data_IF_903779865107
#
_entry.id   IF_903779865107
#
_cell.length_a   1.000
_cell.length_b   1.000
_cell.length_c   1.000
_cell.angle_alpha   90.00
_cell.angle_beta   90.00
_cell.angle_gamma   90.00
#
_symmetry.space_group_name_H-M   'P 1'
#
loop_
_entity.id
_entity.type
_entity.pdbx_description
1 polymer ?
#
# COMPACT_ATOMS: atom_id res chain seq x y z
N UNK A 1 15.47 -2.95 6.61
CA UNK A 1 15.12 -3.78 5.40
C UNK A 1 16.41 -4.71 5.14
N UNK A 2 15.99 -5.74 4.15
CA UNK A 2 17.37 -6.55 3.10
C UNK A 2 17.13 -5.14 2.36
N UNK A 3 18.65 -5.53 1.48
CA UNK A 3 18.87 -4.93 -0.19
C UNK A 3 17.95 -5.47 -0.52
N UNK A 4 17.52 -6.62 -0.61
CA UNK A 4 16.27 -7.28 -1.91
C UNK A 4 14.85 -6.56 -1.32
N UNK A 5 14.69 -5.92 -0.25
CA UNK A 5 13.22 -5.74 0.14
C UNK A 5 13.23 -4.16 -0.65
N UNK A 6 14.35 -3.30 -0.73
CA UNK A 6 13.84 -2.00 -1.42
C UNK A 6 13.98 -2.39 -3.02
N UNK A 7 12.67 -1.01 -3.54
CA UNK A 7 13.15 -1.13 -4.98
C UNK A 7 12.82 0.82 -4.70
N UNK A 8 13.81 1.33 -5.41
CA UNK A 8 14.12 2.67 -5.73
C UNK A 8 12.28 3.15 -7.00
N UNK A 9 12.21 4.60 -5.94
CA UNK A 9 11.25 5.01 -7.41
C UNK A 9 11.48 6.80 -7.03
N UNK A 10 10.50 7.17 -7.85
CA UNK A 10 10.35 8.66 -8.08
C UNK A 10 10.41 9.61 -6.67
N UNK A 11 9.91 8.49 -5.47
CA UNK A 11 9.19 9.54 -4.65
C UNK A 11 7.59 8.93 -3.70
N UNK A 12 7.36 9.45 -2.84
CA UNK A 12 6.37 8.73 -2.52
C UNK A 12 5.25 8.47 -2.94
N UNK A 13 4.41 9.31 -4.06
CA UNK A 13 3.57 8.80 -4.64
C UNK A 13 3.38 7.62 -5.54
N UNK A 14 4.76 7.80 -6.14
CA UNK A 14 5.74 6.13 -7.35
C UNK A 14 4.96 5.74 -5.87
N UNK A 15 6.00 5.56 -5.21
CA UNK A 15 6.05 4.31 -4.42
C UNK A 15 4.36 4.00 -3.60
N UNK A 16 3.21 4.65 -3.42
CA UNK A 16 2.08 4.17 -2.69
C UNK A 16 1.23 3.69 -4.50
N UNK A 17 1.75 4.47 -5.20
CA UNK A 17 0.74 3.73 -6.88
C UNK A 17 1.50 2.12 -7.13
N UNK A 18 2.80 2.51 -6.63
CA UNK A 18 3.27 0.72 -6.60
C UNK A 18 2.90 -0.33 -5.80
N UNK A 19 3.01 0.26 -4.55
CA UNK A 19 2.17 -0.65 -3.51
C UNK A 19 0.45 -0.81 -3.49
N UNK A 20 0.12 0.24 -3.62
CA UNK A 20 -1.55 -0.09 -3.58
C UNK A 20 -1.98 -1.11 -4.91
N UNK A 21 -1.87 -0.67 -6.11
CA UNK A 21 -1.73 -1.24 -7.47
C UNK A 21 -1.10 -2.50 -7.53
N UNK A 22 0.20 -2.19 -7.55
CA UNK A 22 0.90 -3.51 -8.02
C UNK A 22 0.60 -4.59 -6.62
N UNK A 23 0.34 -4.64 -5.47
CA UNK A 23 0.32 -5.71 -4.42
C UNK A 23 -1.81 -6.61 -4.56
N UNK A 24 -2.25 -5.12 -4.55
CA UNK A 24 -3.92 -5.57 -5.10
C UNK A 24 -3.98 -6.12 -6.17
N UNK A 25 -2.98 -6.16 -7.42
CA UNK A 25 -3.79 -6.74 -8.50
C UNK A 25 -2.49 -8.36 -8.08
N UNK A 26 -1.72 -8.26 -7.65
CA UNK A 26 -0.96 -9.52 -7.25
C UNK A 26 -1.51 -10.37 -6.61
N UNK A 27 -2.19 -9.92 -5.73
CA UNK A 27 -3.07 -10.59 -4.48
C UNK A 27 -4.32 -11.20 -4.62
N UNK A 28 -5.05 -10.05 -5.97
CA UNK A 28 -6.49 -10.38 -6.06
C UNK A 28 -5.97 -11.41 -7.66
N UNK A 29 -4.98 -11.84 -7.94
CA UNK A 29 -4.48 -12.51 -9.08
C UNK A 29 -4.18 -14.09 -8.00
N UNK A 30 -3.81 -14.33 -7.33
CA UNK A 30 -3.04 -15.53 -6.06
C UNK A 30 -4.65 -15.81 -5.22
N UNK A 31 -5.74 -15.10 -5.12
CA UNK A 31 -7.19 -15.49 -4.39
C UNK A 31 -8.01 -15.90 -5.42
N UNK A 32 -7.56 -15.64 -7.13
CA UNK A 32 -8.32 -16.35 -8.08
C UNK A 32 -9.36 -15.28 -7.88
N UNK A 33 -9.23 -14.26 -7.76
CA UNK A 33 -10.76 -13.04 -7.57
C UNK A 33 -10.31 -12.98 -9.42
N UNK A 34 -11.18 -12.08 -9.91
CA UNK A 34 -11.38 -11.40 -11.49
C UNK A 34 -11.91 -10.02 -11.20
N UNK A 35 -11.26 -9.39 -12.03
CA UNK A 35 -11.66 -7.98 -12.44
C UNK A 35 -13.11 -7.94 -12.85
N UNK A 36 -14.01 -6.96 -12.37
CA UNK A 36 -15.41 -6.72 -12.12
C UNK A 36 -15.47 -5.26 -12.96
N UNK A 37 -14.87 -5.95 -14.28
CA UNK A 37 -14.67 -4.48 -15.54
C UNK A 37 -16.62 -4.47 -15.93
N UNK A 38 -16.76 -3.25 -15.99
CA UNK A 38 -18.46 -2.83 -16.99
C UNK A 38 -18.98 -3.55 -17.61
N UNK A 39 -17.73 -3.44 -18.66
CA UNK A 39 -18.25 -4.38 -19.56
C UNK A 39 -18.20 -6.06 -19.39
N UNK A 40 -18.31 -6.48 -18.40
CA UNK A 40 -18.54 -8.02 -17.90
C UNK A 40 -19.94 -8.08 -17.06
N UNK A 41 -20.99 -6.79 -17.34
CA UNK A 41 -22.39 -7.01 -16.90
C UNK A 41 -23.21 -7.90 -17.84
N UNK A 42 -22.54 -7.83 -18.84
CA UNK A 42 -23.85 -8.30 -20.20
C UNK A 42 -24.43 -9.79 -19.60
N UNK A 43 -24.04 -10.61 -18.92
CA UNK A 43 -24.05 -12.04 -18.15
C UNK A 43 -24.75 -11.69 -16.86
N UNK A 44 -25.09 -10.96 -16.22
CA UNK A 44 -25.58 -10.71 -14.97
C UNK A 44 -25.17 -11.66 -13.88
N UNK A 45 -24.00 -12.16 -13.56
CA UNK A 45 -24.14 -13.59 -12.94
C UNK A 45 -22.55 -13.53 -12.22
N UNK A 46 -22.17 -12.65 -12.08
CA UNK A 46 -20.94 -12.50 -11.00
C UNK A 46 -21.61 -12.48 -9.12
N UNK A 47 -21.69 -13.29 -8.22
CA UNK A 47 -21.92 -13.41 -6.86
C UNK A 47 -21.43 -12.10 -6.65
N UNK A 48 -21.94 -11.14 -5.35
CA UNK A 48 -21.14 -9.85 -5.13
C UNK A 48 -20.18 -10.40 -4.30
N UNK A 49 -19.98 -11.78 -3.82
CA UNK A 49 -19.12 -12.33 -3.13
C UNK A 49 -17.83 -12.49 -3.31
N UNK A 50 -17.39 -12.14 -5.26
CA UNK A 50 -16.41 -12.22 -6.19
C UNK A 50 -15.79 -10.98 -6.03
N UNK A 51 -15.90 -10.18 -5.53
CA UNK A 51 -15.29 -8.25 -6.00
C UNK A 51 -13.98 -8.60 -5.14
N UNK A 52 -13.20 -8.22 -5.63
CA UNK A 52 -11.83 -7.70 -4.81
C UNK A 52 -11.77 -6.47 -4.08
N UNK A 53 -11.29 -6.50 -3.20
CA UNK A 53 -11.52 -5.55 -1.90
C UNK A 53 -10.28 -5.23 -1.14
N UNK A 54 -10.21 -3.50 -1.11
CA UNK A 54 -8.79 -3.26 -0.37
C UNK A 54 -9.52 -1.94 0.54
N UNK A 55 -8.90 -2.27 1.63
CA UNK A 55 -9.08 -1.39 3.12
C UNK A 55 -7.98 -0.23 3.32
N UNK A 56 -8.55 0.84 3.25
CA UNK A 56 -7.90 2.09 3.58
C UNK A 56 -8.63 2.38 4.40
N UNK A 57 -7.06 3.65 5.57
CA UNK A 57 -7.78 4.50 5.91
C UNK A 57 -8.65 6.03 5.12
N UNK A 58 -9.66 6.57 6.35
CA UNK A 58 -10.22 7.65 5.69
C UNK A 58 -9.52 8.82 5.41
N UNK A 59 -8.01 8.75 6.38
CA UNK A 59 -7.09 10.29 6.25
C UNK A 59 -5.59 10.08 5.10
N UNK A 60 -6.14 8.99 4.29
CA UNK A 60 -4.67 8.32 3.52
C UNK A 60 -4.57 9.75 2.91
N UNK A 61 -2.95 9.55 2.34
CA UNK A 61 -2.98 10.76 1.61
C UNK A 61 -3.51 10.37 0.22
N UNK A 62 -3.67 11.76 -0.90
CA UNK A 62 -3.98 11.41 -2.20
C UNK A 62 -3.26 10.20 -3.58
N UNK A 63 -2.60 10.14 -3.23
CA UNK A 63 -1.48 8.66 -3.73
C UNK A 63 -1.99 7.72 -3.22
N UNK A 64 -2.33 7.28 -2.35
CA UNK A 64 -3.18 6.34 -1.71
C UNK A 64 -4.98 6.16 -2.48
N UNK A 65 -5.73 7.21 -2.00
CA UNK A 65 -6.96 7.23 -2.11
C UNK A 65 -7.15 7.04 -3.19
N UNK A 66 -6.53 7.55 -4.43
CA UNK A 66 -6.66 7.84 -5.94
C UNK A 66 -6.23 6.34 -6.58
N UNK A 67 -5.11 5.87 -5.82
CA UNK A 67 -4.61 4.62 -6.69
C UNK A 67 -5.60 3.16 -6.52
N UNK A 68 -6.47 3.71 -5.04
CA UNK A 68 -7.30 3.08 -4.64
C UNK A 68 -9.25 3.10 -5.61
N UNK A 69 -9.16 4.26 -5.69
CA UNK A 69 -9.90 4.70 -6.25
C UNK A 69 -9.92 4.44 -7.88
N UNK A 70 -8.63 4.59 -8.82
CA UNK A 70 -8.64 3.52 -10.12
C UNK A 70 -8.52 2.14 -10.31
N UNK A 71 -8.53 1.64 -9.05
CA UNK A 71 -8.81 0.07 -8.68
C UNK A 71 -10.41 -0.37 -8.81
N UNK A 72 -10.96 0.64 -8.18
CA UNK A 72 -12.46 0.16 -8.14
C UNK A 72 -13.07 0.81 -9.59
N UNK A 73 -12.55 1.94 -10.43
CA UNK A 73 -12.96 2.42 -11.79
C UNK A 73 -13.02 1.54 -12.62
N UNK A 74 -11.22 0.81 -12.37
CA UNK A 74 -10.56 0.52 -14.08
C UNK A 74 -10.95 -1.73 -13.36
N UNK A 75 -10.96 -2.08 -12.10
CA UNK A 75 -10.84 -3.08 -11.75
C UNK A 75 -11.94 -3.49 -10.87
N UNK A 76 -12.93 -2.57 -10.38
CA UNK A 76 -14.20 -2.94 -9.77
C UNK A 76 -14.39 -3.57 -8.80
N UNK A 77 -12.77 -2.95 -8.24
CA UNK A 77 -12.61 -2.98 -6.32
C UNK A 77 -13.60 -3.04 -5.64
N UNK A 78 -14.57 -3.18 -4.41
CA UNK A 78 -14.34 -2.56 -3.54
C UNK A 78 -13.74 -1.70 -2.35
N UNK A 79 -13.75 -0.75 -2.45
CA UNK A 79 -12.61 0.43 -1.70
C UNK A 79 -13.52 0.44 -0.35
N UNK A 80 -12.88 -0.14 0.73
CA UNK A 80 -13.49 0.43 1.98
C UNK A 80 -12.73 1.25 2.84
N UNK A 81 -13.46 2.12 3.59
CA UNK A 81 -12.45 2.96 4.07
C UNK A 81 -12.76 3.11 5.73
N UNK A 82 -11.69 2.73 6.90
CA UNK A 82 -11.67 2.78 7.65
C UNK A 82 -12.03 4.20 8.36
N UNK A 83 -12.91 4.46 9.39
CA UNK A 83 -13.21 6.08 9.94
C UNK A 83 -12.08 6.06 10.69
N UNK A 84 -11.97 7.24 11.29
CA UNK A 84 -10.82 8.04 12.78
C UNK A 84 -12.20 8.59 13.73
N UNK A 85 -11.56 8.65 14.97
CA UNK A 85 -11.91 9.70 15.69
C UNK A 85 -11.81 11.11 15.36
N UNK A 86 -11.99 12.25 16.63
CA UNK A 86 -12.00 13.30 16.27
C UNK A 86 -10.74 13.90 16.38
N UNK A 87 -9.72 12.87 17.13
CA UNK A 87 -8.47 12.93 16.69
C UNK A 87 -7.54 12.33 16.01
N UNK A 88 -7.77 11.94 15.00
CA UNK A 88 -7.74 11.52 13.67
C UNK A 88 -6.95 10.02 13.69
N UNK A 89 -7.02 9.34 14.56
CA UNK A 89 -6.89 8.26 15.14
C UNK A 89 -7.48 6.93 14.89
N UNK A 90 -7.56 5.88 13.89
CA UNK A 90 -7.89 4.80 13.03
C UNK A 90 -9.06 4.06 14.01
N UNK A 91 -10.17 3.80 13.70
CA UNK A 91 -11.00 2.66 14.10
C UNK A 91 -10.75 1.54 14.27
N UNK A 92 -9.68 0.95 15.13
CA UNK A 92 -9.46 -0.65 15.06
C UNK A 92 -10.27 -1.35 15.10
N UNK A 93 -11.26 -1.36 15.96
CA UNK A 93 -12.43 -2.27 15.89
C UNK A 93 -13.16 -1.85 14.46
N UNK A 94 -13.80 -0.93 13.79
CA UNK A 94 -13.80 -0.80 12.85
C UNK A 94 -13.20 -1.75 11.57
N UNK A 95 -11.76 -1.91 11.73
CA UNK A 95 -10.79 -2.58 10.98
C UNK A 95 -10.93 -4.13 10.93
N UNK A 96 -11.19 -4.20 12.44
CA UNK A 96 -11.80 -6.23 12.50
C UNK A 96 -12.36 -6.43 12.42
N UNK A 97 -13.64 -5.80 12.36
CA UNK A 97 -15.41 -5.61 12.10
C UNK A 97 -15.24 -6.20 10.33
N UNK A 98 -14.58 -5.40 9.91
CA UNK A 98 -14.30 -5.53 8.24
C UNK A 98 -13.16 -6.47 7.45
N UNK A 99 -12.73 -6.79 8.66
CA UNK A 99 -11.80 -8.18 7.74
C UNK A 99 -12.52 -9.32 8.48
N UNK A 100 -13.55 -9.58 9.40
CA UNK A 100 -14.16 -11.37 9.68
C UNK A 100 -14.88 -11.49 8.82
N UNK A 101 -14.68 -12.74 8.61
CA UNK A 101 -15.32 -13.64 8.09
C UNK A 101 -14.92 -13.40 6.46
N UNK A 102 -16.08 -14.02 5.51
CA UNK A 102 -15.94 -14.37 4.16
C UNK A 102 -15.07 -12.78 3.68
N UNK A 103 -15.33 -11.87 3.99
CA UNK A 103 -14.62 -10.40 3.62
C UNK A 103 -13.06 -10.82 3.53
N UNK A 104 -12.56 -11.28 4.39
CA UNK A 104 -11.00 -11.41 4.63
C UNK A 104 -10.45 -12.10 3.18
N UNK A 105 -11.05 -13.31 2.66
CA UNK A 105 -11.05 -14.00 1.67
C UNK A 105 -11.04 -12.96 0.32
N UNK A 106 -11.51 -12.34 0.26
CA UNK A 106 -11.37 -11.24 -0.85
C UNK A 106 -11.02 -9.99 -0.66
N UNK A 107 -10.46 -10.02 0.08
CA UNK A 107 -9.92 -8.52 0.83
C UNK A 107 -8.22 -8.65 0.38
N UNK A 108 -7.87 -7.79 -0.63
CA UNK A 108 -6.23 -8.01 -1.41
C UNK A 108 -5.38 -7.48 -0.47
N UNK A 109 -5.29 -6.58 0.51
CA UNK A 109 -4.23 -5.18 1.26
C UNK A 109 -5.09 -4.41 2.13
N UNK A 110 -4.54 -3.79 3.34
CA UNK A 110 -4.98 -2.73 4.22
C UNK A 110 -4.00 -1.76 3.67
N UNK A 111 -4.16 -0.65 3.49
CA UNK A 111 -3.12 0.50 3.43
C UNK A 111 -3.46 1.76 4.48
N UNK A 112 -2.62 2.04 5.30
CA UNK A 112 -3.07 2.93 6.38
C UNK A 112 -1.39 4.06 6.29
N UNK A 113 -1.39 5.10 6.63
CA UNK A 113 -0.02 6.56 6.71
C UNK A 113 -0.28 6.12 8.11
N UNK A 114 1.32 6.05 8.20
CA UNK A 114 1.70 5.89 9.44
C UNK A 114 1.99 7.19 10.55
N UNK A 115 2.03 8.28 9.48
CA UNK A 115 1.81 10.38 10.28
C UNK A 115 1.05 10.33 9.40
N UNK A 116 -0.05 11.54 9.99
CA UNK A 116 -0.80 11.99 8.71
C UNK A 116 -0.01 13.72 8.72
N UNK A 117 -0.25 14.01 7.23
CA UNK A 117 0.56 14.99 7.12
C UNK A 117 -0.47 16.38 7.75
N UNK A 118 -1.67 16.48 7.65
CA UNK A 118 -2.37 17.83 8.11
C UNK A 118 -2.02 17.78 9.47
N UNK A 119 -2.94 16.96 10.29
CA UNK A 119 -3.15 16.64 11.81
C UNK A 119 -1.68 16.68 12.63
N UNK A 120 -0.99 15.42 11.97
CA UNK A 120 0.06 14.79 12.49
C UNK A 120 0.05 13.82 13.72
N UNK A 121 -1.23 13.16 13.80
CA UNK A 121 -1.63 12.24 14.44
C UNK A 121 -0.87 10.97 13.72
N UNK A 122 -0.12 10.29 14.87
CA UNK A 122 0.80 8.71 14.48
C UNK A 122 -0.21 7.57 14.80
N UNK A 123 -0.07 6.72 13.98
CA UNK A 123 -0.90 5.74 14.36
C UNK A 123 -0.41 4.26 14.47
N UNK A 124 -1.35 3.63 15.37
CA UNK A 124 -0.34 2.19 16.09
C UNK A 124 0.22 1.15 15.49
N UNK A 125 0.67 1.56 13.83
CA UNK A 125 0.98 0.23 13.09
C UNK A 125 1.41 -1.33 13.63
N UNK A 126 1.69 -1.32 14.66
CA UNK A 126 2.19 -2.90 15.57
C UNK A 126 0.37 -3.21 15.96
N UNK A 127 -0.49 -2.57 15.81
CA UNK A 127 -1.67 -2.67 16.30
C UNK A 127 -2.60 -3.35 15.22
N UNK A 128 -1.98 -2.66 13.81
CA UNK A 128 -2.96 -2.53 12.81
C UNK A 128 -2.18 -3.72 11.80
N UNK A 129 -1.46 -3.66 11.93
CA UNK A 129 -0.33 -4.97 11.52
C UNK A 129 -1.28 -6.57 12.01
N UNK A 130 -0.97 -6.57 13.31
CA UNK A 130 -1.31 -7.20 14.45
C UNK A 130 -2.88 -8.08 13.37
N UNK A 131 -3.96 -6.94 13.59
CA UNK A 131 -4.94 -7.23 12.61
C UNK A 131 -5.27 -7.99 11.67
N UNK A 132 -4.45 -7.04 10.65
CA UNK A 132 -4.40 -7.57 9.09
C UNK A 132 -3.80 -9.22 9.40
N UNK A 133 -2.61 -9.34 9.84
CA UNK A 133 -2.12 -10.45 10.02
C UNK A 133 -2.93 -11.79 10.54
N UNK A 134 -3.95 -11.43 11.74
CA UNK A 134 -5.07 -12.06 11.80
C UNK A 134 -5.81 -12.63 11.01
N UNK A 135 -6.19 -11.89 9.67
CA UNK A 135 -6.86 -12.21 8.80
C UNK A 135 -5.78 -13.04 7.80
N UNK A 136 -4.96 -12.81 7.88
CA UNK A 136 -4.03 -13.19 6.33
C UNK A 136 -3.96 -11.95 5.36
N UNK A 137 -4.59 -10.77 5.44
CA UNK A 137 -4.45 -10.05 4.85
C UNK A 137 -3.14 -8.88 4.57
N UNK A 138 -2.06 -8.67 3.81
CA UNK A 138 -0.83 -8.06 3.91
C UNK A 138 -1.28 -6.73 4.35
N UNK A 139 -0.28 -6.01 4.84
CA UNK A 139 -0.51 -4.28 5.16
C UNK A 139 0.53 -3.45 4.57
N UNK A 140 0.32 -2.43 3.54
CA UNK A 140 0.77 -1.14 3.55
C UNK A 140 1.39 0.04 4.44
N UNK A 141 1.82 0.21 4.56
CA UNK A 141 2.32 1.56 5.58
C UNK A 141 2.87 2.79 4.86
N UNK A 142 2.18 4.29 4.30
CA UNK A 142 2.48 5.16 4.02
C UNK A 142 3.31 5.80 5.23
N UNK A 143 4.62 6.19 4.88
CA UNK A 143 5.43 6.61 5.93
C UNK A 143 6.70 7.76 5.78
N UNK A 144 6.12 8.29 4.46
CA UNK A 144 6.39 9.50 4.14
C UNK A 144 6.42 10.38 4.67
N UNK A 145 5.86 10.66 5.95
CA UNK A 145 5.63 11.73 6.96
C UNK A 145 6.40 11.40 7.94
N UNK A 146 6.57 9.88 8.07
CA UNK A 146 7.06 9.51 9.48
C UNK A 146 8.74 9.51 9.29
N UNK A 147 9.05 9.07 8.06
CA UNK A 147 10.16 9.17 7.94
C UNK A 147 11.28 10.24 7.97
N UNK A 148 12.57 10.09 9.19
CA UNK A 148 13.53 11.12 9.50
C UNK A 148 12.54 11.74 10.69
N UNK A 149 11.54 11.54 10.58
CA UNK A 149 11.14 12.10 11.85
C UNK A 149 10.77 12.00 13.07
N UNK A 150 10.45 10.22 13.02
CA UNK A 150 10.05 9.51 14.00
C UNK A 150 10.77 7.93 13.25
N UNK A 151 11.22 7.23 14.86
CA UNK A 151 11.36 6.00 14.65
C UNK A 151 10.71 4.61 13.57
N UNK A 152 11.05 4.36 12.54
CA UNK A 152 10.66 3.40 11.76
C UNK A 152 10.78 1.89 12.22
N UNK A 153 10.03 0.71 12.66
CA UNK A 153 10.51 -0.60 12.85
C UNK A 153 10.18 -1.18 11.81
N UNK A 154 10.40 -1.01 10.32
CA UNK A 154 10.32 -2.27 9.47
C UNK A 154 9.78 -3.80 9.58
N UNK A 155 10.85 -3.77 10.09
CA UNK A 155 11.00 -5.44 10.64
C UNK A 155 10.55 -5.97 11.81
N UNK A 156 10.67 -5.32 12.45
CA UNK A 156 9.79 -5.38 14.28
C UNK A 156 8.47 -5.75 13.89
N UNK A 157 7.90 -4.56 13.89
CA UNK A 157 6.79 -4.41 13.24
C UNK A 157 5.38 -5.73 12.04
N UNK A 158 6.21 -5.73 11.24
CA UNK A 158 6.32 -6.79 10.43
C UNK A 158 5.98 -6.59 9.43
N UNK A 159 5.49 -5.06 8.82
CA UNK A 159 4.71 -4.42 7.67
C UNK A 159 5.32 -4.99 6.10
N UNK A 160 4.40 -5.35 5.51
CA UNK A 160 4.20 -5.88 4.31
C UNK A 160 5.02 -4.95 3.33
N UNK A 161 4.57 -3.84 3.17
CA UNK A 161 5.07 -2.90 2.12
C UNK A 161 5.28 -1.58 3.18
N UNK A 162 5.83 -0.67 2.65
CA UNK A 162 6.46 0.33 3.37
C UNK A 162 7.20 1.34 2.95
N UNK A 163 6.00 2.90 2.13
CA UNK A 163 6.77 3.98 1.57
C UNK A 163 7.52 4.88 2.37
N UNK A 164 8.29 5.13 1.73
CA UNK A 164 8.83 6.83 1.72
C UNK A 164 9.52 7.57 0.82
N UNK A 165 9.60 8.62 1.10
CA UNK A 165 10.14 9.44 0.19
C UNK A 165 10.73 10.73 0.52
N UNK A 166 12.47 10.67 0.00
CA UNK A 166 13.17 11.37 0.08
C UNK A 166 13.63 13.05 0.74
N UNK A 167 12.69 13.48 -0.24
CA UNK A 167 13.00 14.90 -0.25
C UNK A 167 11.78 15.61 1.01
N UNK A 168 11.10 14.16 2.18
CA UNK A 168 10.47 14.51 3.36
C UNK A 168 12.03 14.86 4.24
N UNK A 169 12.57 13.95 4.32
CA UNK A 169 14.24 14.06 5.39
C UNK A 169 15.25 14.55 4.78
N UNK A 170 15.32 15.51 3.68
CA UNK A 170 16.33 16.21 3.76
C UNK A 170 16.99 15.56 2.76
N UNK A 171 16.96 14.72 1.32
CA UNK A 171 17.24 14.43 0.38
C UNK A 171 16.51 15.20 -1.13
N UNK A 172 17.58 15.20 -2.47
CA UNK A 172 16.67 15.86 -3.47
C UNK A 172 15.49 15.54 -3.58
N UNK A 173 14.58 16.36 -4.24
CA UNK A 173 13.48 15.75 -4.69
C UNK A 173 13.60 14.97 -5.96
N UNK A 174 12.62 13.91 -6.42
CA UNK A 174 12.48 13.20 -7.57
C UNK A 174 13.25 11.71 -6.68
N UNK A 175 12.89 11.20 -5.76
CA UNK A 175 13.81 10.12 -4.87
C UNK A 175 12.62 9.34 -4.08
N UNK A 176 12.55 8.27 -3.94
CA UNK A 176 11.81 7.62 -2.71
C UNK A 176 12.21 6.14 -2.97
N UNK A 177 11.45 5.30 -2.17
CA UNK A 177 11.73 3.80 -1.85
C UNK A 177 10.63 3.07 -1.99
N UNK A 178 9.92 2.08 -2.02
CA UNK A 178 9.06 1.12 -1.51
C UNK A 178 10.11 -0.17 -1.13
N UNK A 179 9.44 -0.42 0.47
CA UNK A 179 9.91 -1.21 1.09
C UNK A 179 8.98 -2.57 1.11
N UNK A 180 9.79 -3.66 0.05
CA UNK A 180 8.70 -4.81 -0.15
C UNK A 180 9.59 -5.89 0.79
N UNK A 181 8.23 -6.53 1.72
CA UNK A 181 9.35 -8.16 1.95
C UNK A 181 8.83 -9.41 0.48
N UNK A 182 9.76 -10.09 0.46
CA UNK A 182 9.32 -10.92 -0.34
C UNK A 182 8.75 -12.12 -0.42
N UNK A 183 8.23 -12.16 0.78
CA UNK A 183 6.61 -12.77 0.91
C UNK A 183 5.81 -12.10 0.34
N UNK A 184 5.84 -10.53 -0.01
CA UNK A 184 4.05 -10.14 -0.40
C UNK A 184 4.46 -9.77 -1.99
N UNK A 185 3.53 -10.46 -3.00
CA UNK A 185 3.49 -10.50 -3.93
C UNK A 185 3.49 -9.21 -4.53
N UNK A 186 3.97 -8.96 -5.62
CA UNK A 186 3.80 -7.88 -6.16
C UNK A 186 3.93 -7.76 -8.20
N UNK A 187 2.89 -7.02 -8.63
CA UNK A 187 2.84 -6.69 -10.04
C UNK A 187 3.52 -5.51 -9.76
N UNK A 188 4.67 -5.04 -11.34
CA UNK A 188 5.08 -4.06 -11.38
C UNK A 188 3.88 -2.95 -12.43
N UNK A 189 4.49 -1.59 -11.75
CA UNK A 189 3.22 -0.87 -12.56
C UNK A 189 3.71 -0.03 -13.69
N UNK A 190 5.33 0.42 -13.27
CA UNK A 190 5.75 0.92 -14.57
C UNK A 190 6.81 -0.23 -15.68
N UNK A 191 6.13 -0.48 -16.08
CA UNK A 191 6.90 -1.67 -17.12
C UNK A 191 7.77 -1.05 -18.13
N UNK A 192 9.21 -1.97 -18.38
CA UNK A 192 10.44 -1.76 -19.50
C UNK A 192 11.09 -2.25 -19.04
N UNK A 193 12.49 -2.16 -19.43
CA UNK A 193 14.04 -3.09 -18.79
C UNK A 193 14.19 -3.26 -18.20
N UNK A 194 13.16 -4.21 -17.35
CA UNK A 194 12.88 -5.08 -16.24
C UNK A 194 14.21 -4.07 -14.85
N UNK A 195 14.16 -3.19 -14.62
CA UNK A 195 15.37 -2.46 -13.76
C UNK A 195 14.46 -3.17 -12.17
N UNK A 196 15.20 -2.81 -11.35
CA UNK A 196 14.60 -3.15 -9.31
C UNK A 196 14.25 -4.72 -9.66
N UNK A 197 15.18 -5.80 -10.40
CA UNK A 197 14.47 -6.63 -10.30
C UNK A 197 13.27 -7.24 -11.03
N UNK A 198 12.52 -6.26 -12.46
CA UNK A 198 11.51 -6.69 -12.83
C UNK A 198 10.40 -5.51 -12.15
N UNK A 199 10.40 -5.21 -11.28
CA UNK A 199 9.07 -4.30 -10.20
C UNK A 199 9.47 -2.92 -10.61
N UNK A 200 10.43 -1.93 -10.91
CA UNK A 200 9.92 -0.86 -11.14
C UNK A 200 11.13 -0.62 -12.75
N UNK A 201 10.52 -0.23 -13.42
CA UNK A 201 11.19 -0.08 -14.64
C UNK A 201 11.97 1.44 -15.04
N UNK A 202 12.54 1.64 -15.63
CA UNK A 202 13.74 2.87 -15.81
C UNK A 202 14.81 2.89 -15.55
N UNK A 203 16.03 3.25 -15.90
CA UNK A 203 17.45 3.56 -15.36
C UNK A 203 17.37 4.36 -14.16
N UNK A 204 18.28 3.08 -13.16
CA UNK A 204 18.12 3.57 -12.10
C UNK A 204 19.18 4.83 -11.83
N UNK A 205 18.82 6.12 -11.19
CA UNK A 205 19.29 7.40 -10.90
C UNK A 205 20.01 6.40 -9.26
N UNK A 206 21.28 6.52 -9.54
CA UNK A 206 22.28 5.72 -8.65
C UNK A 206 22.80 6.87 -7.79
N UNK A 207 22.81 8.26 -8.19
CA UNK A 207 23.61 9.31 -7.18
C UNK A 207 22.27 9.35 -6.54
N UNK A 208 20.65 9.44 -6.73
CA UNK A 208 19.57 9.48 -6.04
C UNK A 208 19.99 8.63 -4.68
N UNK A 209 20.02 7.77 -5.17
CA UNK A 209 19.73 6.00 -4.25
C UNK A 209 20.75 6.32 -3.25
N UNK A 210 22.10 6.50 -3.58
CA UNK A 210 23.12 7.38 -2.77
C UNK A 210 22.48 8.34 -1.56
N UNK A 211 22.20 9.48 -2.14
CA UNK A 211 22.01 10.31 -1.43
C UNK A 211 20.11 10.39 -0.50
N UNK A 212 19.62 9.25 -1.04
CA UNK A 212 18.44 8.39 -0.17
C UNK A 212 19.06 7.50 1.06
N UNK A 213 20.29 7.22 1.05
CA UNK A 213 20.90 6.39 1.86
C UNK A 213 21.61 7.00 3.01
N UNK A 214 21.75 8.82 2.53
CA UNK A 214 22.65 9.61 3.67
C UNK A 214 21.60 10.61 3.99
N UNK A 215 20.46 10.85 3.79
CA UNK A 215 19.57 11.52 4.59
C UNK A 215 18.91 10.85 5.90
#
# INVERSE_FOLDING_TARGET
>A
ARPDDVIFTSGGTESDNLAIKGIAMARMRKLGLRPVCGFAEADGKQPANCRPRIIISAIEHPAVAQSAAWLHEWFGFEVVRIPVDAQAHLDLDALERELDGEASERTTMVSTMLANNEVGTVEPVEELVRIAHAHGVPIHVDAVQAAGQIPIRFRDWDVDALSVSGHKFGTPKGLGALLVRGRTPIEPVLSGGGQERGLRSGTQNVAGAVALAIG
#
